data_IF_337108208208
#
_entry.id   IF_337108208208
#
_cell.length_a   1.000
_cell.length_b   1.000
_cell.length_c   1.000
_cell.angle_alpha   90.00
_cell.angle_beta   90.00
_cell.angle_gamma   90.00
#
_symmetry.space_group_name_H-M   'P 1'
#
loop_
_entity.id
_entity.type
_entity.pdbx_description
1 polymer ?
#
# COMPACT_ATOMS: atom_id res chain seq x y z
N UNK A 1 -22.96 -3.77 -8.85
CA UNK A 1 -23.49 -3.52 -7.95
C UNK A 1 -25.13 -3.13 -7.63
N UNK A 2 -26.00 -3.21 -7.29
CA UNK A 2 -27.15 -1.98 -6.49
C UNK A 2 -26.86 -0.49 -6.69
N UNK A 3 -27.94 0.30 -7.27
CA UNK A 3 -27.82 1.80 -7.30
C UNK A 3 -27.23 2.38 -5.88
N UNK A 4 -27.24 1.89 -4.70
CA UNK A 4 -26.68 2.14 -3.42
C UNK A 4 -25.40 1.58 -3.37
N UNK A 5 -24.81 1.21 -4.32
CA UNK A 5 -22.89 0.42 -3.85
C UNK A 5 -22.76 -0.74 -3.32
N UNK A 6 -23.90 -1.67 -3.63
CA UNK A 6 -23.80 -3.10 -2.70
C UNK A 6 -23.59 -3.99 -3.81
N UNK A 7 -22.76 -5.09 -3.21
CA UNK A 7 -22.06 -6.16 -4.00
C UNK A 7 -23.14 -7.70 -3.84
N UNK A 8 -24.15 -7.46 -2.27
CA UNK A 8 -24.57 -8.33 -1.47
C UNK A 8 -25.66 -7.85 -0.56
N UNK A 9 -26.44 -8.75 -0.60
CA UNK A 9 -27.03 -8.13 0.88
C UNK A 9 -26.32 -8.62 2.71
N UNK A 10 -26.73 -7.57 3.52
CA UNK A 10 -26.01 -8.16 4.79
C UNK A 10 -25.82 -9.90 5.11
N UNK A 11 -26.62 -10.63 4.75
CA UNK A 11 -26.92 -12.00 5.18
C UNK A 11 -25.51 -12.37 3.84
N UNK A 12 -24.84 -12.14 2.99
CA UNK A 12 -24.06 -12.42 1.83
C UNK A 12 -24.83 -12.93 0.58
N UNK A 13 -26.03 -13.06 0.54
CA UNK A 13 -26.88 -13.38 -0.40
C UNK A 13 -26.52 -12.40 -1.85
N UNK A 14 -26.00 -12.72 -2.66
CA UNK A 14 -25.90 -12.21 -3.83
C UNK A 14 -26.32 -12.30 -5.58
N UNK A 15 -27.05 -12.76 -5.45
CA UNK A 15 -27.95 -13.56 -6.84
C UNK A 15 -28.01 -12.54 -7.21
N UNK A 16 -28.68 -12.08 -8.60
CA UNK A 16 -28.81 -11.45 -9.57
C UNK A 16 -29.03 -10.26 -9.50
N UNK A 17 -27.84 -9.25 -8.65
CA UNK A 17 -28.51 -8.04 -8.99
C UNK A 17 -28.13 -7.18 -10.34
N UNK A 18 -27.62 -7.95 -11.36
CA UNK A 18 -27.24 -7.57 -12.35
C UNK A 18 -27.93 -8.14 -13.12
N UNK A 19 -28.47 -8.08 -14.36
CA UNK A 19 -29.33 -7.81 -15.28
C UNK A 19 -28.57 -9.56 -16.21
N UNK A 20 -29.23 -10.06 -16.83
CA UNK A 20 -28.55 -11.10 -17.80
C UNK A 20 -28.21 -10.79 -19.00
N UNK A 21 -28.50 -9.62 -19.34
CA UNK A 21 -27.61 -9.05 -20.86
C UNK A 21 -26.51 -8.31 -19.94
N UNK A 22 -26.00 -7.92 -18.98
CA UNK A 22 -24.66 -7.19 -18.19
C UNK A 22 -24.13 -8.57 -17.81
N UNK A 23 -24.32 -9.60 -17.26
CA UNK A 23 -24.00 -10.73 -17.19
C UNK A 23 -23.26 -11.10 -18.66
N UNK A 24 -23.57 -11.42 -19.81
CA UNK A 24 -23.44 -11.84 -21.04
C UNK A 24 -22.41 -10.87 -21.31
N UNK A 25 -22.09 -9.79 -21.19
CA UNK A 25 -21.17 -8.73 -20.92
C UNK A 25 -19.65 -9.13 -20.80
N UNK A 26 -20.37 -9.04 -19.45
CA UNK A 26 -19.06 -9.84 -18.64
C UNK A 26 -18.51 -10.66 -19.30
N UNK A 27 -19.46 -11.91 -19.58
CA UNK A 27 -18.80 -12.97 -20.66
C UNK A 27 -17.98 -12.64 -21.11
N UNK A 28 -17.97 -11.68 -22.43
CA UNK A 28 -17.31 -11.51 -23.24
C UNK A 28 -15.95 -10.29 -22.87
N UNK A 29 -16.31 -9.76 -21.85
CA UNK A 29 -14.74 -9.01 -20.65
C UNK A 29 -13.92 -10.09 -20.25
N UNK A 30 -14.38 -11.63 -20.04
CA UNK A 30 -13.63 -12.71 -19.63
C UNK A 30 -13.00 -13.37 -21.00
N UNK A 31 -13.75 -13.27 -22.08
CA UNK A 31 -13.21 -13.73 -23.49
C UNK A 31 -11.96 -12.96 -24.09
N UNK A 32 -11.60 -11.67 -23.58
CA UNK A 32 -11.20 -10.88 -23.85
C UNK A 32 -9.82 -10.56 -22.93
N UNK A 33 -9.85 -11.39 -22.16
CA UNK A 33 -8.93 -11.16 -20.67
C UNK A 33 -8.24 -12.63 -20.72
N UNK A 34 -6.43 -12.71 -20.72
CA UNK A 34 -5.58 -13.98 -20.90
C UNK A 34 -6.13 -14.91 -19.28
N UNK A 35 -6.30 -13.67 -18.31
CA UNK A 35 -6.73 -14.29 -17.47
C UNK A 35 -7.99 -13.60 -16.30
N UNK A 36 -7.99 -14.43 -15.44
CA UNK A 36 -8.95 -14.00 -14.48
C UNK A 36 -8.81 -13.83 -12.76
N UNK A 37 -8.62 -12.45 -11.94
CA UNK A 37 -8.31 -13.15 -11.09
C UNK A 37 -9.81 -13.07 -10.04
N UNK A 38 -9.96 -14.44 -8.94
CA UNK A 38 -10.63 -13.61 -8.14
C UNK A 38 -10.32 -14.18 -6.29
N UNK A 39 -10.63 -13.54 -4.91
CA UNK A 39 -10.15 -13.56 -3.87
C UNK A 39 -10.94 -15.10 -3.65
N UNK A 40 -10.11 -15.69 -2.60
CA UNK A 40 -10.22 -16.55 -1.73
C UNK A 40 -11.90 -17.03 -1.27
N UNK A 41 -12.45 -16.04 -0.76
CA UNK A 41 -13.50 -15.84 0.17
C UNK A 41 -14.49 -15.78 -1.47
N UNK A 42 -14.78 -15.31 -2.45
CA UNK A 42 -15.21 -15.71 -3.65
C UNK A 42 -15.10 -17.36 -3.65
N UNK A 43 -14.31 -18.09 -4.41
CA UNK A 43 -14.57 -19.08 -4.35
C UNK A 43 -15.15 -19.99 -3.21
N UNK A 44 -15.16 -19.83 -1.57
CA UNK A 44 -16.29 -20.20 -0.42
C UNK A 44 -17.73 -19.66 -0.57
N UNK A 45 -17.99 -18.31 -1.25
CA UNK A 45 -19.47 -17.82 -1.03
C UNK A 45 -19.72 -18.86 -3.11
N UNK A 46 -19.32 -18.76 -3.74
CA UNK A 46 -20.11 -18.30 -4.57
C UNK A 46 -19.65 -19.58 -5.52
N UNK A 47 -18.80 -20.58 -5.27
CA UNK A 47 -18.19 -21.08 -6.06
C UNK A 47 -18.39 -21.50 -7.68
N UNK A 48 -17.41 -20.20 -7.87
CA UNK A 48 -17.59 -19.98 -9.74
C UNK A 48 -16.95 -20.77 -10.46
N UNK A 49 -17.12 -21.01 -11.75
CA UNK A 49 -16.65 -21.79 -12.85
C UNK A 49 -15.61 -21.03 -13.52
N UNK A 50 -16.10 -19.46 -13.48
CA UNK A 50 -15.00 -18.53 -14.06
C UNK A 50 -14.04 -19.04 -15.97
N UNK A 51 -15.32 -19.05 -16.43
CA UNK A 51 -15.35 -19.25 -18.06
C UNK A 51 -16.01 -18.47 -18.39
N UNK A 52 -15.34 -18.14 -19.83
CA UNK A 52 -15.96 -17.33 -21.21
C UNK A 52 -17.18 -18.23 -21.36
N UNK A 53 -18.17 -17.98 -21.14
CA UNK A 53 -19.43 -18.88 -21.82
C UNK A 53 -19.83 -18.24 -23.02
N UNK A 54 -18.86 -18.61 -24.69
CA UNK A 54 -19.48 -19.25 -25.55
C UNK A 54 -18.48 -19.61 -26.03
N UNK A 55 -18.86 -20.90 -27.13
CA UNK A 55 -18.15 -21.94 -27.56
C UNK A 55 -17.24 -21.63 -28.79
N UNK A 56 -16.06 -21.81 -28.37
CA UNK A 56 -14.83 -22.32 -28.96
C UNK A 56 -14.14 -20.88 -29.19
N UNK A 57 -14.14 -19.75 -27.79
CA UNK A 57 -12.70 -19.40 -28.02
C UNK A 57 -11.84 -19.23 -27.01
N UNK A 58 -11.26 -18.12 -27.17
CA UNK A 58 -9.76 -18.05 -25.48
C UNK A 58 -10.54 -18.20 -24.67
N UNK A 59 -9.84 -18.99 -23.86
CA UNK A 59 -10.00 -19.56 -21.99
C UNK A 59 -9.46 -18.65 -21.88
N UNK A 60 -9.83 -17.78 -20.50
CA UNK A 60 -8.64 -17.17 -19.26
C UNK A 60 -8.00 -18.16 -18.55
N UNK A 61 -7.03 -18.10 -18.32
CA UNK A 61 -6.67 -18.67 -16.96
C UNK A 61 -7.29 -18.31 -15.93
N UNK A 62 -7.92 -19.56 -14.71
CA UNK A 62 -8.13 -18.63 -13.47
C UNK A 62 -7.22 -18.29 -12.47
N UNK A 63 -6.85 -17.23 -11.48
CA UNK A 63 -6.24 -17.46 -11.10
C UNK A 63 -6.51 -16.89 -9.52
N UNK A 64 -6.63 -17.84 -8.27
CA UNK A 64 -7.41 -17.79 -7.23
C UNK A 64 -6.23 -17.32 -6.06
N UNK A 65 -6.40 -16.00 -5.59
CA UNK A 65 -5.76 -15.80 -4.10
C UNK A 65 -5.91 -15.82 -3.08
N UNK A 66 -5.27 -16.42 -2.06
CA UNK A 66 -5.86 -16.89 -0.80
C UNK A 66 -4.54 -16.65 0.21
N UNK A 67 -4.55 -15.94 0.97
CA UNK A 67 -2.99 -15.83 2.01
C UNK A 67 -3.10 -17.19 2.45
N UNK A 68 -4.48 -17.47 3.18
CA UNK A 68 -4.08 -18.55 4.28
C UNK A 68 -4.40 -19.77 3.41
N UNK A 69 -4.66 -20.04 2.22
CA UNK A 69 -5.76 -21.67 1.69
C UNK A 69 -6.47 -21.58 2.41
N UNK A 70 -7.34 -21.27 2.73
CA UNK A 70 -8.25 -21.52 3.69
C UNK A 70 -9.80 -21.48 2.11
N UNK A 71 -9.12 -22.51 1.55
CA UNK A 71 -10.44 -22.71 0.33
C UNK A 71 -10.65 -24.29 0.37
N UNK A 72 -12.10 -24.15 -0.26
CA UNK A 72 -12.32 -25.84 0.28
C UNK A 72 -11.85 -26.86 -0.67
N UNK A 73 -11.93 -27.71 -0.47
CA UNK A 73 -11.28 -29.03 -0.94
C UNK A 73 -11.88 -29.71 -2.25
N UNK A 74 -13.60 -28.91 -2.40
CA UNK A 74 -14.23 -29.27 -3.32
C UNK A 74 -14.82 -27.67 -3.97
N UNK A 75 -14.18 -27.71 -5.12
CA UNK A 75 -14.66 -26.50 -6.04
C UNK A 75 -14.51 -26.54 -7.58
N UNK A 76 -15.36 -25.73 -8.37
CA UNK A 76 -15.61 -25.97 -9.52
C UNK A 76 -13.89 -25.48 -10.09
N UNK A 77 -13.32 -24.51 -9.22
CA UNK A 77 -12.36 -24.36 -9.72
C UNK A 77 -11.23 -25.06 -10.01
N UNK A 78 -11.24 -26.56 -9.11
CA UNK A 78 -10.53 -27.55 -9.13
C UNK A 78 -10.56 -28.51 -10.21
N UNK A 79 -11.54 -28.46 -10.71
CA UNK A 79 -12.30 -29.06 -12.57
C UNK A 79 -10.79 -28.51 -13.49
N UNK A 80 -10.25 -28.95 -13.83
CA UNK A 80 -9.19 -28.45 -14.98
C UNK A 80 -9.41 -29.05 -16.17
N UNK A 81 -10.98 -29.86 -16.19
CA UNK A 81 -10.75 -30.18 -18.14
C UNK A 81 -11.40 -29.20 -18.81
N UNK A 82 -11.52 -28.11 -18.49
CA UNK A 82 -11.72 -27.07 -19.51
C UNK A 82 -10.41 -25.79 -19.76
N UNK A 83 -10.15 -25.29 -18.26
CA UNK A 83 -9.37 -24.04 -18.12
C UNK A 83 -8.66 -24.83 -17.02
N UNK A 84 -7.02 -24.11 -16.74
CA UNK A 84 -6.01 -23.93 -15.94
C UNK A 84 -6.62 -23.22 -14.77
N UNK A 85 -6.04 -23.61 -14.07
CA UNK A 85 -6.30 -22.76 -12.40
C UNK A 85 -4.85 -22.94 -11.79
N UNK A 86 -4.19 -21.60 -11.33
CA UNK A 86 -3.54 -21.19 -10.48
C UNK A 86 -3.76 -20.55 -9.53
N UNK A 87 -2.99 -21.29 -8.18
CA UNK A 87 -3.58 -20.88 -6.82
C UNK A 87 -2.40 -20.12 -6.48
N UNK A 88 -2.85 -18.55 -6.04
CA UNK A 88 -1.51 -17.95 -5.43
C UNK A 88 -1.60 -17.91 -4.00
N UNK A 89 -0.50 -18.31 -3.28
CA UNK A 89 -0.63 -18.33 -1.77
C UNK A 89 0.72 -17.59 -1.05
N UNK A 90 0.42 -17.01 0.20
CA UNK A 90 1.32 -16.76 0.74
C UNK A 90 2.32 -18.40 1.40
N UNK A 91 3.91 -18.18 1.25
CA UNK A 91 4.48 -18.85 1.78
C UNK A 91 4.12 -19.89 3.46
N UNK A 92 4.19 -21.08 3.13
CA UNK A 92 4.04 -21.88 4.58
C UNK A 92 2.72 -22.19 4.68
N UNK A 93 1.80 -21.39 3.82
CA UNK A 93 0.04 -21.77 3.92
C UNK A 93 -0.54 -23.07 3.55
N UNK A 94 -0.89 -23.95 4.74
CA UNK A 94 -1.12 -24.93 3.98
C UNK A 94 -0.69 -25.99 3.65
N UNK A 95 0.59 -26.29 3.85
CA UNK A 95 1.65 -27.11 2.71
C UNK A 95 0.79 -28.13 2.63
N UNK A 96 -0.38 -29.35 3.26
CA UNK A 96 -0.96 -30.14 3.00
C UNK A 96 -1.32 -30.23 1.73
N UNK A 97 -2.58 -29.09 2.04
CA UNK A 97 -3.30 -28.64 1.08
C UNK A 97 -3.01 -28.20 -0.24
N UNK A 98 -1.81 -27.12 -0.23
CA UNK A 98 -1.02 -27.48 -1.12
C UNK A 98 -0.87 -28.87 -1.95
N UNK A 99 -0.44 -29.34 -1.69
CA UNK A 99 0.37 -30.76 -2.28
C UNK A 99 -1.10 -31.58 -3.02
N UNK A 100 -2.10 -31.68 -2.37
CA UNK A 100 -3.69 -31.89 -2.78
C UNK A 100 -4.17 -31.25 -4.06
N UNK A 101 -3.75 -30.15 -4.13
CA UNK A 101 -4.24 -28.38 -5.06
C UNK A 101 -2.90 -29.45 -6.69
N UNK A 102 -2.12 -29.36 -6.24
CA UNK A 102 -0.92 -30.01 -7.41
C UNK A 102 -1.25 -31.61 -7.37
N UNK A 103 -1.63 -32.18 -6.56
CA UNK A 103 -2.27 -33.57 -7.11
C UNK A 103 -3.53 -33.32 -8.42
N UNK A 104 -3.82 -32.80 -8.10
CA UNK A 104 -5.79 -32.09 -8.97
C UNK A 104 -4.88 -32.13 -10.22
N UNK A 105 -3.82 -31.08 -10.41
CA UNK A 105 -3.22 -30.60 -11.51
C UNK A 105 -3.23 -29.08 -11.56
N UNK A 106 -3.57 -28.42 -10.29
CA UNK A 106 -3.83 -27.01 -9.87
C UNK A 106 -1.99 -26.72 -9.49
N UNK A 107 -1.95 -25.33 -10.36
CA UNK A 107 -0.58 -25.00 -10.25
C UNK A 107 -0.57 -23.99 -8.74
N UNK A 108 0.39 -24.19 -7.92
CA UNK A 108 0.56 -23.42 -6.74
C UNK A 108 1.63 -22.66 -6.73
N UNK A 109 1.62 -21.38 -6.62
CA UNK A 109 2.58 -20.69 -6.59
C UNK A 109 2.62 -19.75 -5.01
N UNK A 110 3.64 -19.87 -4.45
CA UNK A 110 4.04 -19.37 -3.14
C UNK A 110 4.76 -17.62 -3.41
N UNK A 111 4.56 -16.79 -2.41
CA UNK A 111 4.98 -15.29 -2.53
C UNK A 111 5.42 -15.58 -0.92
N UNK A 112 6.70 -15.00 -0.82
CA UNK A 112 6.87 -14.81 0.61
C UNK A 112 6.09 -13.60 1.27
N UNK A 113 5.64 -12.87 0.53
CA UNK A 113 4.64 -11.56 0.72
C UNK A 113 3.40 -11.59 -0.70
N UNK A 114 2.09 -11.89 -0.38
CA UNK A 114 1.28 -12.55 -1.25
C UNK A 114 0.46 -10.58 -1.24
N UNK A 115 0.81 -9.70 -2.25
CA UNK A 115 0.53 -8.73 -2.83
C UNK A 115 0.25 -8.51 -4.18
N UNK A 116 -0.93 -7.45 -4.76
CA UNK A 116 -1.43 -7.85 -5.71
C UNK A 116 -0.59 -7.14 -6.80
N UNK A 117 0.55 -6.42 -6.14
CA UNK A 117 1.81 -6.04 -7.46
C UNK A 117 2.53 -6.97 -8.03
N UNK A 118 2.97 -8.00 -7.01
CA UNK A 118 4.27 -8.69 -7.42
C UNK A 118 3.71 -9.92 -8.08
N UNK A 119 2.19 -9.99 -7.86
CA UNK A 119 1.67 -11.22 -8.53
C UNK A 119 1.22 -10.66 -10.07
N UNK A 120 0.98 -9.34 -10.01
CA UNK A 120 0.68 -9.16 -11.95
C UNK A 120 2.04 -8.95 -12.12
N UNK A 121 3.35 -9.09 -11.39
CA UNK A 121 4.30 -8.86 -12.00
C UNK A 121 5.16 -9.78 -12.57
N UNK A 122 4.81 -10.85 -11.75
CA UNK A 122 4.56 -12.63 -11.98
C UNK A 122 4.26 -13.00 -13.32
N UNK A 123 2.88 -12.52 -13.33
CA UNK A 123 1.98 -13.20 -14.75
C UNK A 123 2.33 -12.31 -15.66
N UNK A 124 3.07 -11.39 -15.75
CA UNK A 124 3.78 -9.85 -16.83
C UNK A 124 4.48 -10.59 -17.34
N UNK A 125 5.85 -11.15 -16.74
CA UNK A 125 6.63 -12.08 -16.64
C UNK A 125 6.31 -13.24 -17.33
N UNK A 126 5.12 -13.70 -17.44
CA UNK A 126 5.17 -14.97 -17.92
C UNK A 126 4.32 -15.06 -19.83
N UNK A 127 4.00 -13.46 -19.79
CA UNK A 127 3.36 -13.37 -21.31
C UNK A 127 1.53 -12.90 -20.92
N UNK A 128 1.58 -12.78 -20.00
CA UNK A 128 0.07 -12.29 -19.67
C UNK A 128 0.06 -10.40 -19.36
N UNK A 129 -1.04 -10.08 -20.32
CA UNK A 129 -1.02 -8.88 -20.70
C UNK A 129 -2.79 -8.52 -19.87
N UNK A 130 -3.55 -8.82 -20.33
CA UNK A 130 -4.77 -8.41 -19.61
C UNK A 130 -5.19 -9.09 -18.80
N UNK A 131 -5.49 -8.93 -17.50
CA UNK A 131 -6.23 -9.54 -16.24
C UNK A 131 -7.24 -9.45 -15.91
N UNK A 132 -8.36 -9.73 -15.48
CA UNK A 132 -9.95 -9.02 -15.21
C UNK A 132 -9.31 -9.30 -13.41
N UNK A 133 -9.93 -8.64 -13.09
CA UNK A 133 -10.02 -8.64 -11.43
C UNK A 133 -11.88 -8.78 -11.22
N UNK A 134 -12.48 -10.05 -10.52
CA UNK A 134 -13.75 -10.48 -10.23
C UNK A 134 -14.07 -10.62 -9.10
N UNK A 135 -12.98 -9.89 -7.98
CA UNK A 135 -12.98 -10.13 -6.81
C UNK A 135 -13.90 -8.94 -5.06
N UNK A 136 -14.21 -9.78 -4.65
CA UNK A 136 -14.80 -8.34 -3.37
C UNK A 136 -14.01 -7.82 -2.99
N UNK A 137 -14.95 -6.73 -2.72
CA UNK A 137 -14.15 -4.76 -2.32
C UNK A 137 -12.92 -5.35 -1.54
N UNK A 138 -12.84 -5.98 -0.38
CA UNK A 138 -11.38 -6.58 0.32
C UNK A 138 -9.99 -6.06 -1.10
N UNK A 139 -10.06 -7.13 -1.88
CA UNK A 139 -9.27 -6.96 -2.83
C UNK A 139 -8.50 -6.64 -3.65
N UNK A 140 -10.25 -5.69 -4.12
CA UNK A 140 -10.04 -4.86 -5.08
C UNK A 140 -9.93 -3.59 -4.11
N UNK A 141 -9.75 -3.03 -3.17
CA UNK A 141 -9.86 -1.97 -2.68
C UNK A 141 -7.78 -2.14 -2.74
N UNK A 142 -7.39 -3.62 -1.92
CA UNK A 142 -5.84 -3.66 -2.15
C UNK A 142 -5.64 -3.26 -3.53
N UNK A 143 -5.70 -3.99 -4.75
CA UNK A 143 -5.79 -3.81 -6.18
C UNK A 143 -5.82 -2.38 -6.48
N UNK A 144 -6.69 -2.09 -5.76
CA UNK A 144 -6.25 -0.48 -6.70
C UNK A 144 -5.47 0.20 -6.12
N UNK A 145 -5.26 0.09 -4.44
CA UNK A 145 -4.23 0.74 -3.65
C UNK A 145 -2.79 0.18 -4.23
N UNK A 146 -2.96 -0.69 -4.40
CA UNK A 146 -1.04 -1.20 -4.99
C UNK A 146 -1.27 -0.64 -6.36
N UNK A 147 -1.85 0.29 -7.38
CA UNK A 147 -2.02 0.47 -8.61
C UNK A 147 -1.65 -0.31 -9.63
N UNK A 148 -1.96 -1.47 -9.76
CA UNK A 148 -2.67 -2.67 -10.99
C UNK A 148 -3.75 -2.22 -11.66
N UNK A 149 -4.80 -1.90 -10.95
CA UNK A 149 -6.17 -1.56 -11.86
C UNK A 149 -5.78 -0.09 -12.30
N UNK A 150 -6.28 -0.42 -14.03
CA UNK A 150 -5.99 0.73 -14.80
C UNK A 150 -6.97 0.66 -15.42
N UNK A 151 -8.10 -0.24 -15.22
CA UNK A 151 -9.42 0.41 -15.86
C UNK A 151 -10.67 -0.62 -15.11
N UNK A 152 -11.90 0.50 -15.24
CA UNK A 152 -12.74 -0.10 -14.07
C UNK A 152 -13.87 -0.31 -14.49
N UNK A 153 -14.65 -1.79 -14.62
CA UNK A 153 -16.13 -1.78 -15.45
C UNK A 153 -17.31 -1.45 -14.33
N UNK A 154 -18.12 -0.64 -13.97
CA UNK A 154 -18.80 -0.97 -13.12
C UNK A 154 -20.18 -1.16 -13.59
N UNK A 155 -20.87 -2.02 -13.60
CA UNK A 155 -22.39 -2.27 -13.48
C UNK A 155 -23.37 -2.20 -12.77
N UNK A 156 -24.38 -1.22 -12.28
CA UNK A 156 -25.37 -0.51 -11.88
C UNK A 156 -26.74 -1.05 -12.41
N UNK A 157 -26.90 -1.59 -11.30
CA UNK A 157 -28.56 -2.51 -11.54
C UNK A 157 -29.59 -1.54 -10.90
N UNK A 158 -30.51 -0.78 -11.02
CA UNK A 158 -31.44 -0.63 -10.41
C UNK A 158 -32.43 -1.04 -9.23
N UNK A 159 -31.67 -1.36 -8.62
CA UNK A 159 -32.12 -1.56 -7.40
C UNK A 159 -31.46 -0.82 -6.07
N UNK A 160 -32.23 -1.12 -4.83
CA UNK A 160 -31.66 -0.43 -3.60
C UNK A 160 -31.89 -1.05 -2.83
N UNK A 161 -30.31 -2.05 -1.85
CA UNK A 161 -30.80 -2.86 -0.49
C UNK A 161 -30.58 -2.23 0.54
N UNK A 162 -29.48 -1.23 1.14
CA UNK A 162 -29.27 -0.55 2.10
C UNK A 162 -28.49 -1.40 2.97
N UNK A 163 -28.47 -1.06 3.88
CA UNK A 163 -27.20 -2.07 5.40
C UNK A 163 -26.47 -1.58 5.24
N UNK A 164 -25.84 -1.48 6.45
CA UNK A 164 -24.67 -0.89 7.36
C UNK A 164 -23.65 -1.94 7.21
N UNK A 165 -23.99 -3.18 7.29
CA UNK A 165 -22.70 -4.16 6.88
C UNK A 165 -23.48 -5.09 5.46
N UNK A 166 -23.85 -4.46 4.32
CA UNK A 166 -23.70 -4.86 3.36
C UNK A 166 -22.39 -4.64 2.58
N UNK A 167 -21.74 -5.43 1.79
CA UNK A 167 -20.26 -4.87 1.42
C UNK A 167 -20.54 -4.43 0.05
N UNK A 168 -19.72 -3.20 -0.24
CA UNK A 168 -19.55 -2.28 -1.01
C UNK A 168 -18.45 -2.95 -1.96
N UNK A 169 -18.28 -2.45 -3.17
CA UNK A 169 -17.84 -3.40 -4.34
C UNK A 169 -16.12 -2.54 -4.51
N UNK A 170 -15.75 -1.43 -3.40
CA UNK A 170 -14.59 -1.16 -2.93
C UNK A 170 -14.52 -1.12 -1.56
N UNK A 171 -13.74 -2.19 -0.64
CA UNK A 171 -13.16 -1.69 0.73
C UNK A 171 -12.79 -0.41 1.29
N UNK A 172 -11.91 -0.54 1.81
CA UNK A 172 -11.23 0.81 2.72
C UNK A 172 -9.39 0.74 1.70
N UNK A 173 -9.94 2.41 0.98
CA UNK A 173 -8.71 2.71 0.50
C UNK A 173 -8.08 3.11 1.22
N UNK A 174 -8.54 3.67 2.58
CA UNK A 174 -7.32 4.61 3.70
C UNK A 174 -8.06 6.35 3.05
N UNK A 175 -8.93 6.82 2.19
CA UNK A 175 -9.26 7.91 2.35
C UNK A 175 -10.49 8.63 3.09
N UNK A 176 -10.42 9.81 4.08
CA UNK A 176 -11.00 10.34 4.77
C UNK A 176 -11.94 11.73 4.09
N UNK A 177 -11.02 12.23 3.18
CA UNK A 177 -11.94 13.18 2.47
C UNK A 177 -12.18 13.11 1.10
N UNK A 178 -13.71 13.64 0.72
CA UNK A 178 -14.02 13.66 -0.23
C UNK A 178 -12.92 13.87 -1.98
N UNK A 179 -11.87 15.24 -1.51
CA UNK A 179 -11.05 15.49 -2.49
C UNK A 179 -9.64 14.73 -2.34
N UNK A 180 -9.76 13.38 -1.75
CA UNK A 180 -9.20 11.96 -2.18
C UNK A 180 -9.86 11.05 -2.96
N UNK A 181 -10.84 11.33 -3.05
CA UNK A 181 -11.62 10.43 -3.89
C UNK A 181 -10.56 9.88 -5.65
N UNK A 182 -10.71 8.78 -6.13
CA UNK A 182 -9.96 8.37 -6.67
C UNK A 182 -11.29 8.76 -8.34
N UNK A 183 -10.73 9.49 -9.29
CA UNK A 183 -11.20 10.02 -10.30
C UNK A 183 -11.34 8.75 -11.24
N UNK A 184 -12.05 8.57 -12.27
CA UNK A 184 -11.97 7.73 -13.76
C UNK A 184 -12.14 9.27 -14.74
N UNK A 185 -10.85 8.96 -15.36
CA UNK A 185 -11.14 9.35 -17.09
C UNK A 185 -11.49 8.80 -18.10
N UNK A 186 -11.54 9.69 -19.09
CA UNK A 186 -12.39 8.75 -20.60
C UNK A 186 -13.72 7.81 -19.93
N UNK A 187 -14.53 8.49 -19.44
CA UNK A 187 -15.43 7.74 -18.41
C UNK A 187 -16.71 7.63 -19.41
N UNK A 188 -17.22 6.51 -20.00
CA UNK A 188 -18.26 5.91 -20.85
C UNK A 188 -19.54 5.51 -20.13
N UNK A 189 -20.74 5.90 -20.45
CA UNK A 189 -21.64 5.56 -19.60
C UNK A 189 -22.55 4.60 -21.29
N UNK A 190 -22.75 3.47 -20.42
CA UNK A 190 -23.60 2.33 -21.23
C UNK A 190 -24.63 2.10 -21.03
N UNK A 191 -25.91 2.09 -21.21
CA UNK A 191 -27.16 1.10 -20.84
C UNK A 191 -26.85 -0.13 -21.27
N UNK A 192 -27.26 -1.02 -20.18
CA UNK A 192 -27.29 -2.13 -20.84
C UNK A 192 -28.53 -3.47 -20.03
N UNK A 193 -29.33 -3.22 -21.18
CA UNK A 193 -30.73 -3.45 -20.75
C UNK A 193 -31.40 -2.64 -19.54
N UNK A 194 -31.99 -3.17 -18.52
CA UNK A 194 -32.38 -2.71 -16.90
C UNK A 194 -31.14 -1.79 -16.67
N UNK A 195 -29.53 -2.46 -16.67
CA UNK A 195 -28.75 -1.98 -15.74
C UNK A 195 -27.59 -0.65 -16.48
N UNK A 196 -27.34 0.39 -15.70
CA UNK A 196 -26.09 0.81 -16.75
C UNK A 196 -24.57 0.12 -16.49
N UNK A 197 -23.76 0.47 -17.54
CA UNK A 197 -22.59 0.32 -17.39
C UNK A 197 -21.20 1.77 -17.64
N UNK A 198 -20.81 1.89 -16.48
CA UNK A 198 -19.57 3.04 -16.32
C UNK A 198 -18.39 2.83 -16.00
N UNK A 199 -18.08 2.87 -17.28
CA UNK A 199 -16.71 2.29 -17.61
C UNK A 199 -15.33 3.88 -17.29
N UNK A 200 -14.24 3.67 -17.35
CA UNK A 200 -13.17 4.98 -17.28
C UNK A 200 -11.80 4.15 -16.87
N UNK A 201 -10.93 4.78 -17.16
CA UNK A 201 -9.65 4.71 -16.66
C UNK A 201 -9.71 5.01 -15.16
N UNK A 202 -9.11 4.45 -14.25
CA UNK A 202 -8.23 5.08 -13.12
C UNK A 202 -7.06 5.84 -13.11
N UNK A 203 -6.29 6.82 -12.91
CA UNK A 203 -5.48 8.00 -13.77
C UNK A 203 -4.46 7.06 -13.36
N UNK A 204 -3.39 6.19 -14.27
CA UNK A 204 -2.01 5.92 -14.01
C UNK A 204 -1.28 6.63 -14.36
N UNK A 205 0.10 7.31 -14.02
CA UNK A 205 1.51 7.42 -14.20
C UNK A 205 1.60 7.97 -15.50
N UNK A 206 2.34 9.44 -15.34
CA UNK A 206 3.22 9.87 -16.49
C UNK A 206 4.11 8.86 -16.99
N UNK A 207 3.88 8.35 -18.53
CA UNK A 207 4.94 7.77 -19.12
C UNK A 207 6.33 8.28 -18.90
N UNK A 208 7.47 7.38 -18.53
CA UNK A 208 8.78 8.03 -18.16
C UNK A 208 9.76 7.01 -18.87
N UNK A 209 9.07 6.84 -20.29
CA UNK A 209 10.23 7.05 -21.43
C UNK A 209 10.81 8.66 -21.46
N UNK A 210 12.29 8.61 -20.77
CA UNK A 210 13.47 9.37 -20.73
C UNK A 210 13.18 9.91 -22.27
N UNK A 211 12.26 11.40 -22.96
CA UNK A 211 13.23 12.11 -23.65
C UNK A 211 13.84 13.09 -22.77
N UNK A 212 15.61 12.91 -23.32
CA UNK A 212 16.31 13.68 -23.00
C UNK A 212 16.17 14.97 -23.28
N UNK A 213 15.92 15.82 -22.66
CA UNK A 213 16.01 17.36 -22.77
C UNK A 213 17.31 18.01 -23.11
N UNK A 214 17.51 18.57 -24.11
CA UNK A 214 19.06 19.60 -24.61
C UNK A 214 19.42 20.07 -23.26
N UNK A 215 20.12 20.68 -22.96
CA UNK A 215 20.74 21.61 -21.99
C UNK A 215 19.66 23.03 -22.15
N UNK A 216 19.95 23.56 -22.92
CA UNK A 216 18.56 24.98 -23.91
C UNK A 216 17.39 24.44 -23.08
N UNK A 217 16.82 23.72 -22.69
CA UNK A 217 15.35 23.50 -22.47
C UNK A 217 14.94 23.79 -20.59
N UNK A 218 16.21 24.14 -19.92
CA UNK A 218 15.47 24.02 -18.64
C UNK A 218 15.53 25.48 -18.17
N UNK A 219 15.13 26.41 -19.29
CA UNK A 219 14.70 28.14 -18.64
C UNK A 219 13.44 28.76 -19.27
N UNK A 220 12.31 27.64 -19.05
CA UNK A 220 10.82 28.51 -19.28
C UNK A 220 10.11 27.51 -18.09
N UNK A 221 9.48 27.55 -16.88
CA UNK A 221 8.56 27.04 -16.29
C UNK A 221 7.58 28.54 -15.80
N UNK A 222 6.42 28.34 -16.77
CA UNK A 222 5.66 29.12 -16.97
C UNK A 222 4.71 29.08 -15.56
N UNK A 223 4.63 30.17 -14.77
CA UNK A 223 4.09 30.46 -13.76
C UNK A 223 2.36 30.45 -13.35
N UNK A 224 1.73 29.03 -14.91
CA UNK A 224 0.26 29.39 -14.85
C UNK A 224 -0.10 27.65 -14.31
N UNK A 225 1.02 27.06 -13.45
CA UNK A 225 -0.16 25.57 -13.62
C UNK A 225 -0.24 25.48 -11.92
N UNK A 226 -1.83 24.96 -11.45
CA UNK A 226 -2.24 25.29 -10.96
C UNK A 226 -3.72 23.74 -11.19
N UNK A 227 -3.74 22.93 -9.68
CA UNK A 227 -3.68 22.36 -8.48
C UNK A 227 -3.35 20.81 -8.12
N UNK A 228 -2.63 20.68 -7.74
CA UNK A 228 -2.11 19.31 -6.67
C UNK A 228 -2.85 17.98 -7.25
N UNK A 229 -2.27 17.29 -8.36
CA UNK A 229 -2.26 15.32 -8.46
C UNK A 229 -1.47 15.17 -7.54
N UNK A 230 -2.19 14.69 -5.78
CA UNK A 230 -2.27 13.90 -4.87
C UNK A 230 -1.20 12.30 -5.21
N UNK A 231 0.37 12.46 -5.57
CA UNK A 231 1.20 11.28 -5.90
C UNK A 231 0.86 10.98 -4.55
N UNK A 232 1.29 9.33 -4.40
CA UNK A 232 1.58 8.73 -2.86
C UNK A 232 3.14 8.67 -3.78
N UNK A 233 3.44 8.68 -2.20
CA UNK A 233 5.38 8.45 -1.86
C UNK A 233 5.56 7.37 -1.40
N UNK A 234 6.24 6.07 -1.59
CA UNK A 234 6.64 5.29 -0.67
C UNK A 234 8.35 5.38 -0.63
N UNK A 235 8.36 4.79 0.70
CA UNK A 235 9.80 5.02 0.93
C UNK A 235 9.86 4.18 1.94
N UNK A 236 11.00 3.21 1.91
CA UNK A 236 11.35 2.05 2.55
C UNK A 236 13.52 1.70 2.51
N UNK A 237 13.71 1.78 1.42
CA UNK A 237 14.80 1.28 0.97
C UNK A 237 15.90 2.71 1.29
N UNK A 238 16.97 2.21 2.53
CA UNK A 238 17.61 3.73 2.53
C UNK A 238 18.45 3.87 1.27
N UNK A 239 18.42 3.04 -0.15
CA UNK A 239 19.22 3.45 -1.11
C UNK A 239 18.31 4.17 -2.48
N UNK A 240 17.02 3.84 -1.67
CA UNK A 240 15.39 4.49 -3.10
C UNK A 240 15.96 6.28 -3.34
N UNK A 241 14.97 6.56 -4.05
CA UNK A 241 14.47 8.04 -3.95
C UNK A 241 14.37 8.32 -3.21
N UNK A 242 13.77 8.24 -2.38
CA UNK A 242 12.81 8.79 -0.63
C UNK A 242 13.74 8.01 0.40
N UNK A 243 14.66 7.17 0.31
CA UNK A 243 15.36 6.38 1.05
C UNK A 243 15.43 7.08 1.93
N UNK A 244 16.52 8.11 1.94
CA UNK A 244 16.48 9.23 2.91
C UNK A 244 15.21 9.74 3.84
N UNK A 245 14.13 9.42 3.60
CA UNK A 245 12.92 9.37 4.94
C UNK A 245 13.02 8.46 5.87
N UNK A 246 13.53 7.35 5.57
CA UNK A 246 13.72 6.21 6.82
C UNK A 246 14.89 6.50 7.42
N UNK A 247 14.35 6.31 8.71
CA UNK A 247 15.10 6.36 9.91
C UNK A 247 16.06 5.37 10.65
N UNK A 248 16.25 4.95 9.27
CA UNK A 248 17.71 3.73 8.83
C UNK A 248 18.53 4.52 7.93
N UNK A 249 18.08 5.35 7.01
CA UNK A 249 19.29 6.55 6.88
C UNK A 249 20.26 6.51 7.53
N UNK A 250 21.72 6.77 7.45
CA UNK A 250 23.11 6.96 7.71
C UNK A 250 23.29 8.74 7.72
N UNK A 251 22.25 9.12 8.67
CA UNK A 251 22.55 10.71 8.28
C UNK A 251 22.18 10.87 9.80
N UNK A 252 23.57 11.13 10.06
CA UNK A 252 23.75 11.57 11.71
C UNK A 252 23.12 12.66 12.34
N UNK A 253 22.80 12.99 13.60
CA UNK A 253 21.48 13.85 14.15
C UNK A 253 22.82 14.10 15.37
N UNK A 254 22.50 15.64 15.85
CA UNK A 254 22.67 16.15 17.09
C UNK A 254 21.84 16.70 17.49
N UNK A 255 21.70 15.51 18.99
CA UNK A 255 20.36 16.16 20.23
C UNK A 255 20.87 16.11 21.84
N UNK A 256 20.22 17.36 22.33
CA UNK A 256 20.64 17.50 23.55
C UNK A 256 20.30 16.62 24.44
N UNK A 257 21.56 16.54 25.36
CA UNK A 257 21.23 15.36 26.51
C UNK A 257 20.44 15.88 28.26
N UNK A 258 20.77 15.34 29.07
CA UNK A 258 19.76 15.93 29.66
C UNK A 258 20.54 17.16 30.46
N UNK A 259 21.86 17.28 30.65
CA UNK A 259 22.63 18.02 30.72
C UNK A 259 22.48 19.35 30.16
N UNK A 260 21.67 19.31 29.02
CA UNK A 260 21.87 20.45 27.72
C UNK A 260 23.28 20.01 26.32
N UNK A 261 23.55 19.03 26.96
CA UNK A 261 25.36 18.93 25.79
C UNK A 261 24.44 17.89 24.88
N UNK A 262 25.19 18.71 23.17
CA UNK A 262 24.78 17.95 22.20
C UNK A 262 25.20 16.79 22.12
N UNK A 263 24.73 15.71 21.62
CA UNK A 263 25.43 14.68 21.82
C UNK A 263 25.31 13.97 20.17
N UNK A 264 26.12 13.64 19.32
CA UNK A 264 25.98 13.01 17.99
C UNK A 264 25.55 11.50 18.43
N UNK A 265 24.31 11.47 17.33
CA UNK A 265 23.75 9.84 16.99
C UNK A 265 24.04 9.55 15.49
N UNK A 266 24.60 8.32 15.14
CA UNK A 266 24.84 7.62 13.76
C UNK A 266 24.10 7.60 12.22
N UNK A 267 22.84 7.70 13.78
CA UNK A 267 21.19 8.00 12.56
C UNK A 267 20.05 8.22 13.36
N UNK A 268 19.08 8.39 13.32
CA UNK A 268 17.34 8.75 13.62
C UNK A 268 17.44 7.05 14.58
N UNK A 269 17.63 6.28 13.96
CA UNK A 269 17.38 4.91 14.39
C UNK A 269 18.36 4.87 15.71
N UNK A 270 19.26 4.97 15.78
CA UNK A 270 20.57 5.13 17.27
C UNK A 270 20.19 5.55 18.07
N UNK A 271 19.52 6.87 18.00
CA UNK A 271 18.82 7.67 18.81
C UNK A 271 17.44 6.62 19.50
N UNK A 272 16.68 6.70 18.76
CA UNK A 272 15.42 5.95 19.07
C UNK A 272 15.22 4.92 19.98
N UNK A 273 16.58 3.65 19.39
CA UNK A 273 16.93 2.62 20.36
C UNK A 273 17.52 3.41 21.85
N UNK A 274 18.70 3.64 21.87
CA UNK A 274 19.15 4.38 22.69
C UNK A 274 17.98 5.19 23.94
N UNK A 275 16.81 6.10 23.53
CA UNK A 275 15.86 6.85 24.30
C UNK A 275 14.72 5.44 24.84
N UNK A 276 15.10 4.72 24.85
CA UNK A 276 14.00 3.41 25.50
C UNK A 276 14.45 3.13 26.79
N UNK A 277 16.10 3.45 27.25
CA UNK A 277 17.08 2.99 28.11
C UNK A 277 17.20 4.54 28.96
N UNK A 278 17.19 5.17 28.19
CA UNK A 278 17.37 6.82 28.80
C UNK A 278 16.35 7.11 30.32
N UNK A 279 17.09 7.72 31.24
CA UNK A 279 16.29 7.98 32.45
C UNK A 279 16.45 6.82 33.28
N UNK A 280 16.83 5.60 32.96
CA UNK A 280 16.61 4.36 33.96
C UNK A 280 18.13 4.34 34.94
N UNK A 281 17.46 4.38 36.28
CA UNK A 281 18.64 4.89 36.89
C UNK A 281 19.25 3.10 37.44
N UNK A 282 19.65 2.16 36.26
CA UNK A 282 20.75 1.34 36.24
C UNK A 282 21.70 1.36 35.13
N UNK A 283 22.95 1.08 35.37
CA UNK A 283 24.44 0.41 34.76
C UNK A 283 24.12 -0.33 33.95
N UNK A 284 23.17 -1.03 33.68
CA UNK A 284 22.81 -2.20 32.81
C UNK A 284 21.96 -1.40 31.45
N UNK A 285 21.61 -0.31 31.41
CA UNK A 285 20.92 0.42 31.00
C UNK A 285 21.66 1.25 30.39
N UNK A 286 22.93 2.01 31.10
CA UNK A 286 23.45 2.73 30.56
C UNK A 286 24.33 1.93 29.53
N UNK A 287 25.18 0.57 29.74
CA UNK A 287 25.77 -0.10 28.80
C UNK A 287 25.10 -0.47 27.56
N UNK A 288 23.98 -0.48 28.07
CA UNK A 288 23.10 -0.78 26.97
C UNK A 288 22.62 0.36 25.64
N UNK A 289 22.79 1.51 26.47
CA UNK A 289 22.82 3.10 25.74
C UNK A 289 24.03 3.22 24.91
N UNK A 290 25.27 2.70 25.92
CA UNK A 290 27.03 3.25 24.85
C UNK A 290 26.94 2.27 24.26
N UNK A 291 26.50 0.33 23.82
CA UNK A 291 26.43 -0.10 22.59
C UNK A 291 25.46 0.56 21.51
N UNK A 292 24.65 0.78 21.97
CA UNK A 292 23.83 1.07 20.83
C UNK A 292 24.20 2.51 20.05
N UNK A 293 25.10 3.34 20.76
CA UNK A 293 25.48 4.39 20.07
C UNK A 293 26.87 4.14 19.36
N UNK A 294 27.43 3.11 19.82
CA UNK A 294 28.90 2.43 19.29
C UNK A 294 28.48 1.34 18.44
N UNK A 295 26.89 1.03 17.66
CA UNK A 295 26.92 0.22 16.78
C UNK A 295 27.43 0.73 15.64
N UNK A 296 27.86 0.06 14.37
CA UNK A 296 28.33 0.42 13.11
C UNK A 296 27.53 0.65 12.12
N UNK A 297 26.24 0.51 12.32
CA UNK A 297 24.98 -0.30 11.26
C UNK A 297 23.25 0.45 12.25
N UNK A 298 22.75 1.17 11.65
CA UNK A 298 21.12 1.54 12.18
C UNK A 298 20.41 0.48 12.45
N UNK A 299 20.89 -1.11 11.61
CA UNK A 299 20.14 -2.39 11.86
C UNK A 299 20.73 -3.23 13.09
N UNK A 300 22.12 -2.92 12.99
CA UNK A 300 23.05 -3.49 14.63
C UNK A 300 22.23 -2.37 15.49
N UNK A 301 22.26 -1.43 15.57
CA UNK A 301 21.08 -0.55 17.05
C UNK A 301 19.90 -1.25 16.91
N UNK A 302 19.47 -0.75 16.12
CA UNK A 302 18.55 -1.43 16.44
C UNK A 302 17.87 -2.89 16.29
N UNK A 303 18.79 -4.15 16.01
CA UNK A 303 19.07 -5.31 16.91
C UNK A 303 19.19 -5.67 18.25
N UNK A 304 20.07 -4.46 18.68
CA UNK A 304 21.06 -4.33 20.29
C UNK A 304 19.27 -3.87 20.58
N UNK A 305 18.69 -2.94 20.49
CA UNK A 305 17.64 -2.01 21.31
C UNK A 305 16.83 -2.66 21.18
N UNK A 306 15.99 -3.49 20.49
CA UNK A 306 15.10 -4.77 20.35
C UNK A 306 15.50 -6.23 20.90
N UNK A 307 16.84 -6.84 20.99
CA UNK A 307 16.85 -7.55 21.42
C UNK A 307 17.19 -7.59 23.39
N UNK A 308 18.00 -6.29 23.74
CA UNK A 308 17.83 -5.54 25.22
C UNK A 308 16.33 -5.74 25.57
N UNK A 309 15.09 -4.65 25.13
CA UNK A 309 13.75 -4.71 25.32
C UNK A 309 13.31 -5.81 25.20
N UNK A 310 13.38 -7.22 24.60
CA UNK A 310 13.12 -8.16 24.75
C UNK A 310 13.75 -9.29 26.30
N UNK A 311 14.87 -9.53 26.30
CA UNK A 311 15.33 -10.09 27.11
C UNK A 311 15.23 -9.57 28.74
N UNK A 312 15.22 -8.34 29.01
CA UNK A 312 15.30 -7.41 30.03
C UNK A 312 14.27 -6.35 29.52
N UNK A 313 13.04 -6.35 29.73
CA UNK A 313 11.54 -5.24 29.69
C UNK A 313 11.65 -4.16 30.81
N UNK A 314 12.61 -5.02 31.83
CA UNK A 314 12.44 -3.95 33.27
C UNK A 314 13.26 -2.92 32.76
N UNK A 315 14.87 -2.50 31.90
CA UNK A 315 15.49 -1.91 31.77
C UNK A 315 14.62 -0.14 30.63
N UNK A 316 14.08 -0.94 30.16
CA UNK A 316 13.48 -0.05 29.89
C UNK A 316 12.10 1.31 30.25
N UNK A 317 12.51 2.38 30.22
CA UNK A 317 11.86 3.29 30.36
C UNK A 317 9.86 2.95 30.38
N UNK A 318 9.81 3.64 31.73
CA UNK A 318 8.42 2.96 32.00
C UNK A 318 7.14 3.74 31.34
N UNK A 319 7.94 5.03 30.83
CA UNK A 319 7.01 6.05 29.90
C UNK A 319 7.07 5.71 28.55
N UNK A 320 7.78 4.64 28.14
CA UNK A 320 8.47 4.40 26.74
C UNK A 320 7.44 4.43 25.47
N UNK A 321 5.90 3.83 25.79
CA UNK A 321 4.75 3.66 25.08
C UNK A 321 3.80 5.37 24.79
N UNK A 322 4.41 5.71 25.70
CA UNK A 322 3.71 7.18 25.44
C UNK A 322 4.60 8.17 24.96
N UNK A 323 5.33 8.19 25.10
CA UNK A 323 6.52 9.32 24.32
C UNK A 323 7.37 8.51 23.47
N UNK A 324 7.23 7.93 22.66
CA UNK A 324 8.18 6.56 21.44
C UNK A 324 7.73 7.79 20.14
N UNK A 325 6.84 8.33 20.27
CA UNK A 325 6.22 9.01 19.22
C UNK A 325 6.80 10.55 18.78
N UNK A 326 7.15 10.89 20.31
CA UNK A 326 7.46 12.44 20.56
C UNK A 326 9.01 12.15 20.15
N UNK A 327 9.30 11.24 20.74
CA UNK A 327 11.57 10.86 20.64
C UNK A 327 11.29 10.74 18.98
N UNK A 328 10.48 9.90 18.26
CA UNK A 328 10.85 9.70 17.17
C UNK A 328 11.17 10.92 16.36
N UNK A 329 9.82 11.51 16.27
CA UNK A 329 9.77 13.50 15.63
C UNK A 329 10.44 14.49 15.97
N UNK A 330 11.23 14.44 17.33
CA UNK A 330 12.25 15.24 17.11
C UNK A 330 13.36 14.60 16.55
N UNK A 331 13.91 13.57 16.75
CA UNK A 331 15.10 12.80 15.98
C UNK A 331 14.70 13.13 14.37
N UNK A 332 13.44 13.05 13.89
CA UNK A 332 13.21 13.56 12.21
C UNK A 332 13.53 15.12 12.27
N UNK A 333 12.66 15.85 12.71
CA UNK A 333 12.56 17.27 12.70
C UNK A 333 14.48 17.96 13.05
N UNK A 334 15.48 16.82 13.96
CA UNK A 334 16.54 17.33 13.76
C UNK A 334 17.55 17.34 12.42
N UNK A 335 17.04 15.89 12.07
CA UNK A 335 17.57 15.65 10.80
C UNK A 335 17.26 16.30 10.31
N UNK A 336 15.94 16.54 9.41
CA UNK A 336 16.20 17.53 8.48
C UNK A 336 15.54 19.18 8.54
N UNK A 337 15.99 19.38 10.20
CA UNK A 337 16.46 20.65 10.17
C UNK A 337 18.55 21.20 9.76
N UNK A 338 18.72 19.98 9.60
CA UNK A 338 20.70 20.10 9.66
C UNK A 338 20.93 20.10 8.13
N UNK A 339 20.06 18.89 7.55
CA UNK A 339 20.39 18.79 6.20
C UNK A 339 19.45 19.13 5.20
N UNK A 340 19.78 21.06 4.58
CA UNK A 340 18.89 21.38 3.71
C UNK A 340 18.72 20.52 2.35
N UNK A 341 19.40 19.46 1.68
CA UNK A 341 18.95 18.80 0.46
C UNK A 341 17.62 17.80 1.04
N UNK A 342 17.44 16.89 2.41
CA UNK A 342 16.58 16.28 2.83
C UNK A 342 15.39 17.22 2.97
N UNK A 343 15.93 18.49 3.52
CA UNK A 343 14.48 19.40 3.95
C UNK A 343 13.84 19.48 2.40
N UNK A 344 15.15 19.98 1.37
CA UNK A 344 14.10 20.33 0.03
C UNK A 344 13.83 19.17 -0.74
N UNK A 345 13.78 17.92 -0.21
CA UNK A 345 13.95 16.81 -0.61
C UNK A 345 12.32 16.44 0.16
N UNK A 346 12.11 16.80 1.13
CA UNK A 346 10.60 16.68 1.60
C UNK A 346 9.71 17.77 1.09
N UNK A 347 10.22 19.00 1.35
CA UNK A 347 9.60 19.48 0.88
C UNK A 347 9.11 19.91 -0.22
N UNK A 348 10.16 19.01 -1.42
CA UNK A 348 9.21 18.87 -2.91
C UNK A 348 8.62 17.84 -2.92
N UNK A 349 8.01 16.65 -1.51
CA UNK A 349 6.98 16.36 -1.73
C UNK A 349 5.62 17.17 -1.22
N UNK A 350 5.75 17.95 -1.27
CA UNK A 350 4.22 19.41 -1.03
C UNK A 350 3.27 18.64 -2.30
N UNK A 351 1.39 18.16 -1.36
CA UNK A 351 0.81 17.35 -2.11
C UNK A 351 0.74 15.88 -2.20
N UNK A 352 1.95 15.28 -1.87
CA UNK A 352 1.72 14.13 -1.77
C UNK A 352 1.93 13.19 -0.02
N UNK A 353 1.02 12.19 -0.67
CA UNK A 353 1.07 11.13 0.60
C UNK A 353 2.16 10.58 0.77
N UNK A 354 3.06 10.91 2.22
CA UNK A 354 4.18 9.97 2.34
C UNK A 354 3.81 8.46 3.16
N UNK A 355 4.45 7.47 2.27
CA UNK A 355 3.91 6.17 3.46
C UNK A 355 5.24 4.96 3.68
N UNK A 356 5.76 4.86 4.57
CA UNK A 356 6.96 4.03 4.87
C UNK A 356 6.45 2.94 4.74
N UNK A 357 7.09 1.88 3.76
CA UNK A 357 6.62 0.62 3.08
C UNK A 357 7.31 -0.82 3.98
N UNK A 358 7.71 -0.46 5.48
CA UNK A 358 7.55 -1.47 5.89
C UNK A 358 6.72 -2.81 6.14
N UNK A 359 7.01 -3.69 5.65
CA UNK A 359 5.85 -4.85 5.40
C UNK A 359 5.76 -5.40 6.65
N UNK A 360 6.62 -4.88 7.82
CA UNK A 360 6.27 -5.89 9.29
C UNK A 360 6.03 -5.08 10.22
N UNK A 361 6.08 -3.82 9.98
CA UNK A 361 6.17 -2.44 10.89
C UNK A 361 4.61 -1.98 11.26
N UNK A 362 4.19 -2.41 12.08
CA UNK A 362 2.51 -1.98 11.68
C UNK A 362 2.16 -0.64 12.68
N UNK A 363 3.27 0.05 12.87
CA UNK A 363 2.73 1.17 13.71
C UNK A 363 3.80 2.29 13.05
N UNK A 364 4.87 2.13 13.19
CA UNK A 364 5.70 2.98 12.16
C UNK A 364 5.39 3.09 10.46
N UNK A 365 5.11 2.08 10.00
CA UNK A 365 5.14 1.84 8.54
C UNK A 365 3.34 1.71 8.21
N UNK A 366 3.10 1.30 6.88
CA UNK A 366 1.96 0.98 6.31
C UNK A 366 1.39 -0.55 6.03
N UNK A 367 2.35 -1.13 6.62
CA UNK A 367 1.74 -2.58 6.96
C UNK A 367 1.76 -3.39 5.10
N UNK A 368 1.65 -4.20 5.27
CA UNK A 368 1.80 -4.96 4.08
C UNK A 368 0.54 -5.10 3.18
N UNK A 369 -0.34 -4.88 3.47
CA UNK A 369 -1.85 -4.76 3.38
C UNK A 369 -2.39 -3.38 3.25
N UNK A 370 -1.32 -2.38 3.86
CA UNK A 370 -2.11 -0.89 4.39
C UNK A 370 -2.70 -1.29 5.48
N UNK A 371 -2.80 -1.85 5.86
CA UNK A 371 -3.43 -2.34 7.75
C UNK A 371 -2.38 -1.89 8.83
N UNK A 372 -0.88 -1.25 8.56
CA UNK A 372 -0.30 -0.21 9.22
C UNK A 372 -0.60 1.38 9.11
N UNK A 373 -0.87 1.75 11.22
CA UNK A 373 -0.88 3.23 11.15
C UNK A 373 0.44 4.23 10.38
N UNK A 374 1.59 3.68 9.90
CA UNK A 374 1.68 5.03 8.73
C UNK A 374 2.64 5.97 9.43
N UNK A 375 2.68 5.61 11.02
CA UNK A 375 3.24 6.93 11.87
C UNK A 375 4.71 7.56 11.71
N UNK A 376 5.40 6.94 10.57
CA UNK A 376 6.35 7.58 10.14
C UNK A 376 6.30 8.16 9.24
N UNK A 377 5.26 7.89 8.28
CA UNK A 377 4.65 9.10 7.11
C UNK A 377 3.90 10.45 7.61
N UNK A 378 2.96 10.13 8.50
CA UNK A 378 2.27 11.08 9.13
C UNK A 378 3.41 12.04 9.87
N UNK A 379 4.62 11.08 10.85
CA UNK A 379 5.30 12.41 11.01
C UNK A 379 5.86 13.29 10.37
N UNK A 380 6.56 12.88 8.85
CA UNK A 380 7.50 13.45 7.99
C UNK A 380 6.40 14.41 7.26
N UNK A 381 4.80 14.34 7.13
CA UNK A 381 4.13 15.09 6.57
C UNK A 381 3.68 16.23 7.43
N UNK A 382 3.87 16.15 8.95
CA UNK A 382 3.50 17.12 9.79
C UNK A 382 4.79 18.06 10.24
N UNK A 383 6.09 17.37 9.68
CA UNK A 383 7.20 18.13 9.84
C UNK A 383 7.42 19.03 8.50
N UNK A 384 6.91 18.49 7.25
CA UNK A 384 6.63 19.04 6.45
C UNK A 384 5.60 20.54 6.01
N UNK A 385 4.65 20.45 6.99
CA UNK A 385 3.68 21.21 7.09
C UNK A 385 4.50 22.54 8.06
N UNK A 386 5.17 22.07 8.74
CA UNK A 386 5.83 22.80 9.80
C UNK A 386 6.37 23.76 8.93
N UNK A 387 8.19 23.01 8.44
CA UNK A 387 8.62 24.04 7.36
C UNK A 387 7.92 24.74 6.39
N UNK A 388 6.76 24.56 5.63
CA UNK A 388 5.91 25.14 4.44
C UNK A 388 5.73 26.51 5.55
N UNK A 389 5.46 26.31 6.53
CA UNK A 389 4.76 27.45 7.47
C UNK A 389 5.86 28.53 7.84
N UNK A 390 7.00 28.08 7.93
CA UNK A 390 8.08 28.51 8.44
C UNK A 390 8.82 29.25 7.30
N UNK A 391 8.17 28.65 5.96
CA UNK A 391 8.58 29.25 4.78
C UNK A 391 8.37 31.03 4.24
N UNK A 392 6.64 30.45 4.65
CA UNK A 392 5.76 31.38 4.33
C UNK A 392 6.12 32.82 5.40
N UNK A 393 5.99 32.39 6.65
CA UNK A 393 6.20 33.52 7.95
C UNK A 393 7.63 34.41 7.03
N UNK A 394 8.67 33.21 6.49
CA UNK A 394 10.05 34.22 6.72
C UNK A 394 9.85 35.05 5.20
N UNK A 395 9.01 34.69 4.06
CA UNK A 395 8.61 35.48 3.13
C UNK A 395 7.71 36.60 3.50
N UNK A 396 6.54 36.98 4.21
CA UNK A 396 5.49 37.83 4.46
C UNK A 396 6.88 38.62 5.09
N UNK A 397 7.70 38.41 5.90
CA UNK A 397 8.77 38.88 6.76
C UNK A 397 9.80 40.30 5.82
N UNK A 398 9.70 39.56 4.70
CA UNK A 398 10.75 40.02 3.62
C UNK A 398 9.96 41.00 2.53
N UNK A 399 8.56 41.08 2.49
CA UNK A 399 7.90 41.38 1.61
C UNK A 399 6.96 43.34 2.62
N UNK A 400 7.65 43.24 3.88
CA UNK A 400 7.24 44.25 4.55
C UNK A 400 8.68 45.08 5.19
N UNK A 401 9.54 45.12 4.32
CA UNK A 401 10.87 45.40 4.66
C UNK A 401 11.63 46.09 3.10
N UNK A 402 10.80 46.52 2.18
CA UNK A 402 11.06 46.82 1.36
C UNK A 402 9.99 48.00 1.08
#
# INVERSE_FOLDING_TARGET
>A
MTLDGKIAASSGHAAWISSKLSRNRVFELRGRSDAIIVGGNTVRRDNPRLTARHGGGHMPIRIVLSQSLDLPEEANLWDLSDVSTVVVTQRGARRGFQRYLASKGVEVVEFDILNPRDVMEYFHDRGYLSILWECGGTLAASAISSGVIHKVFAFVAPKIIGGKNAPSPVGELGMVEMSQALDLIDVCFEQIGPDMLISGFLQPIPDLTPTIPSEDETFAIDPTVAPFETSIIFFYKTWDLYGAFSNFSPHPIQMPDEDGNYVTWFSVEHYYQANKFIGVSNPLAQDCIDKIKSAKSPEEAARMGRLTQRRQPHLVRSDWESVKIDVMYRALKCKFSIYPHLNSMLLSTAGSVLVEASPHDLFWGGGRDGEGLNYLGRLLMKLRSEFLGESSAASENTCIAL
#
